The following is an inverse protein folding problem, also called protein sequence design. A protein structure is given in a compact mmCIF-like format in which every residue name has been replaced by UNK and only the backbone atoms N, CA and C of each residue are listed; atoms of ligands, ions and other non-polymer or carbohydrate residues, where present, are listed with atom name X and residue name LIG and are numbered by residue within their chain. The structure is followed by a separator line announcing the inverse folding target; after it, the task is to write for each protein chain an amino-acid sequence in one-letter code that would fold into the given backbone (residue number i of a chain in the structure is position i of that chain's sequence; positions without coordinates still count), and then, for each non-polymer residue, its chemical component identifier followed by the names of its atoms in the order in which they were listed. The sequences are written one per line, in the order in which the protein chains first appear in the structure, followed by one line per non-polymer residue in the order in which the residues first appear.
data_IF_415860829735
#
_entry.id   IF_415860829735
#
_cell.length_a   1.000
_cell.length_b   1.000
_cell.length_c   1.000
_cell.angle_alpha   90.00
_cell.angle_beta   90.00
_cell.angle_gamma   90.00
#
_symmetry.space_group_name_H-M   'P 1'
#
loop_
_entity.id
_entity.type
_entity.pdbx_description
1 polymer ?
#
# COMPACT_ATOMS: atom_id res chain seq x y z
N UNK A 1 25.36 32.53 8.48
CA UNK A 1 24.14 31.64 9.53
C UNK A 1 24.01 29.95 8.75
N UNK A 2 24.50 29.35 9.97
CA UNK A 2 23.83 27.71 9.52
C UNK A 2 22.96 27.43 9.88
N UNK A 3 21.67 27.04 8.66
CA UNK A 3 20.01 27.07 9.06
C UNK A 3 20.67 25.84 9.65
N UNK A 4 19.92 26.21 11.37
CA UNK A 4 19.85 24.74 12.06
C UNK A 4 18.34 24.20 11.01
N UNK A 5 18.60 22.97 11.27
CA UNK A 5 18.50 22.11 10.60
C UNK A 5 16.91 21.44 11.68
N UNK A 6 15.53 21.15 11.64
CA UNK A 6 14.75 20.92 12.32
C UNK A 6 15.08 19.78 13.21
N UNK A 7 14.87 19.49 13.95
CA UNK A 7 14.77 17.90 15.06
C UNK A 7 13.45 17.63 14.58
N UNK A 8 14.04 16.30 13.67
CA UNK A 8 12.99 15.68 13.68
C UNK A 8 12.95 14.43 14.57
N UNK A 9 11.54 14.17 14.92
CA UNK A 9 11.19 12.35 15.78
C UNK A 9 10.54 11.53 14.74
N UNK A 10 10.74 10.49 14.82
CA UNK A 10 10.05 9.53 13.84
C UNK A 10 9.37 8.63 14.97
N UNK A 11 8.02 8.12 14.32
CA UNK A 11 7.73 7.26 15.69
C UNK A 11 7.75 5.85 14.20
N UNK A 12 8.22 4.97 14.32
CA UNK A 12 8.12 3.98 12.88
C UNK A 12 6.50 2.69 12.89
N UNK A 13 6.47 1.95 11.88
CA UNK A 13 5.79 0.87 12.15
C UNK A 13 6.37 -0.47 12.54
N UNK A 14 7.84 -0.27 12.40
CA UNK A 14 8.01 -1.24 13.13
C UNK A 14 9.69 -1.25 13.72
N UNK A 15 9.67 -1.41 14.61
CA UNK A 15 10.80 -1.16 15.93
C UNK A 15 12.71 -1.40 15.16
N UNK A 16 12.52 -2.60 14.11
CA UNK A 16 13.57 -2.55 13.20
C UNK A 16 13.66 -1.82 11.98
N UNK A 17 12.66 -1.03 11.49
CA UNK A 17 12.88 0.53 10.33
C UNK A 17 12.44 -0.78 9.24
N UNK A 18 12.16 -1.94 9.31
CA UNK A 18 12.43 -2.76 7.86
C UNK A 18 11.04 -2.96 7.36
N UNK A 19 9.86 -2.44 8.19
CA UNK A 19 8.30 -2.24 7.38
C UNK A 19 8.07 -1.55 6.51
N UNK A 20 7.62 -1.92 5.36
CA UNK A 20 7.37 -1.84 4.01
C UNK A 20 6.36 0.10 4.43
N UNK A 21 5.42 0.31 5.55
CA UNK A 21 5.92 1.16 5.71
C UNK A 21 6.43 1.92 5.64
N UNK A 22 7.54 1.58 6.93
CA UNK A 22 8.97 2.44 6.90
C UNK A 22 9.54 2.86 5.93
N UNK A 23 10.39 1.81 5.19
CA UNK A 23 10.98 1.66 3.64
C UNK A 23 10.63 2.80 2.81
N UNK A 24 9.09 2.76 2.66
CA UNK A 24 8.91 3.46 1.61
C UNK A 24 7.96 4.50 1.51
N UNK A 25 8.29 4.95 2.87
CA UNK A 25 7.50 6.26 3.06
C UNK A 25 8.71 7.86 4.06
N UNK A 26 8.40 7.57 5.35
CA UNK A 26 8.96 8.77 5.91
C UNK A 26 10.71 8.35 5.87
N UNK A 27 11.20 7.36 5.86
CA UNK A 27 12.39 6.97 5.84
C UNK A 27 13.02 6.89 4.50
N UNK A 28 12.13 7.08 3.16
CA UNK A 28 12.57 7.12 1.99
C UNK A 28 12.64 8.42 1.70
N UNK A 29 11.97 9.58 2.22
CA UNK A 29 11.65 10.51 1.87
C UNK A 29 13.19 11.05 2.55
N UNK A 30 13.19 11.04 4.13
CA UNK A 30 14.49 11.23 4.77
C UNK A 30 15.51 10.75 3.82
N UNK A 31 15.69 10.00 3.62
CA UNK A 31 17.33 9.19 2.91
C UNK A 31 17.26 10.32 1.68
N UNK A 32 16.46 10.62 1.25
CA UNK A 32 16.31 11.31 -0.83
C UNK A 32 16.53 12.65 -0.56
N UNK A 33 16.28 13.07 0.65
CA UNK A 33 16.81 14.82 1.15
C UNK A 33 17.42 14.64 1.94
N UNK A 34 18.09 13.39 2.43
CA UNK A 34 19.58 13.75 4.06
C UNK A 34 18.90 13.96 4.49
N UNK A 35 18.24 14.17 5.46
CA UNK A 35 17.17 14.72 6.38
C UNK A 35 17.65 13.37 7.65
N UNK A 36 18.32 14.22 8.92
CA UNK A 36 18.48 12.90 9.89
C UNK A 36 17.26 13.41 10.82
N UNK A 37 16.92 11.96 11.43
CA UNK A 37 16.03 12.16 12.40
C UNK A 37 16.46 10.93 13.41
N UNK A 38 15.74 11.31 14.70
CA UNK A 38 15.92 10.00 15.55
C UNK A 38 14.70 9.24 15.67
N UNK A 39 14.48 8.53 16.35
CA UNK A 39 13.70 7.65 17.16
C UNK A 39 12.48 8.37 18.42
N UNK A 40 11.39 9.18 17.92
CA UNK A 40 10.56 10.19 18.64
C UNK A 40 10.19 9.59 19.97
N UNK A 41 10.24 9.87 20.91
CA UNK A 41 10.05 10.22 22.63
C UNK A 41 8.68 10.90 22.81
N UNK A 42 8.08 10.67 23.39
CA UNK A 42 6.63 11.58 23.86
C UNK A 42 7.21 12.70 24.78
N UNK A 43 8.29 12.58 25.81
CA UNK A 43 8.19 13.43 26.57
C UNK A 43 9.73 14.45 25.99
N UNK A 44 9.88 14.19 24.91
CA UNK A 44 10.93 14.76 24.05
C UNK A 44 10.46 16.18 23.12
N UNK A 45 11.11 16.89 22.97
CA UNK A 45 11.39 18.19 22.04
C UNK A 45 11.66 18.19 21.07
N UNK A 46 10.74 18.48 19.92
CA UNK A 46 11.02 17.56 18.60
C UNK A 46 10.44 19.50 17.67
N UNK A 47 11.03 20.07 16.57
CA UNK A 47 10.30 20.99 16.27
C UNK A 47 8.88 20.43 15.24
N UNK A 48 9.17 19.56 14.39
CA UNK A 48 8.51 17.99 13.92
C UNK A 48 8.46 16.33 14.28
N UNK A 49 7.19 15.77 14.14
CA UNK A 49 7.20 14.54 15.11
C UNK A 49 6.31 13.66 14.30
N UNK A 50 6.91 12.69 12.65
CA UNK A 50 6.38 12.09 12.06
C UNK A 50 6.04 11.01 12.84
N UNK A 51 4.72 10.52 13.12
CA UNK A 51 3.81 9.48 13.59
C UNK A 51 3.21 8.84 12.66
N UNK A 52 4.17 7.02 12.81
CA UNK A 52 2.93 6.18 11.67
C UNK A 52 1.80 6.14 11.79
N UNK A 53 1.57 5.04 11.69
CA UNK A 53 -0.41 4.46 11.95
C UNK A 53 -0.16 3.74 13.47
N UNK A 54 1.37 3.02 13.44
CA UNK A 54 1.39 2.26 14.71
C UNK A 54 1.65 3.04 15.42
N UNK A 55 1.93 4.26 16.16
CA UNK A 55 1.80 5.38 17.25
C UNK A 55 0.76 5.01 18.25
N UNK A 56 0.87 5.00 19.11
CA UNK A 56 0.17 5.38 20.38
C UNK A 56 -0.69 6.35 20.23
N UNK A 57 -1.99 6.42 19.41
CA UNK A 57 -2.70 7.61 18.75
C UNK A 57 -3.80 7.61 20.27
N UNK A 58 -3.67 6.89 21.39
CA UNK A 58 -4.15 7.51 22.99
C UNK A 58 -3.57 8.35 23.54
N UNK A 59 -2.29 8.79 23.47
CA UNK A 59 -1.33 9.42 23.85
C UNK A 59 -1.10 10.86 23.11
N UNK A 60 -0.17 10.40 21.80
CA UNK A 60 -0.32 11.42 21.06
C UNK A 60 -0.77 12.47 20.72
N UNK A 61 -2.08 13.04 20.75
CA UNK A 61 -2.71 13.82 20.90
C UNK A 61 -2.58 14.92 21.88
N UNK A 62 -1.71 14.58 22.98
CA UNK A 62 -1.26 15.53 24.03
C UNK A 62 -0.09 15.84 24.49
N UNK A 63 0.67 15.66 23.33
CA UNK A 63 2.45 16.48 22.53
C UNK A 63 2.11 17.60 22.31
N UNK A 64 2.68 18.62 22.61
CA UNK A 64 2.42 19.97 23.00
C UNK A 64 4.16 20.68 22.15
N UNK A 65 5.27 19.63 22.03
CA UNK A 65 6.14 20.76 22.00
C UNK A 65 6.72 20.50 20.63
N UNK A 66 6.15 20.85 19.69
CA UNK A 66 6.17 20.63 17.97
C UNK A 66 4.93 20.06 17.05
N UNK A 67 5.38 20.58 16.15
CA UNK A 67 4.43 20.12 15.15
C UNK A 67 4.02 18.46 14.75
N UNK A 68 3.60 17.79 14.70
CA UNK A 68 2.72 16.58 14.41
C UNK A 68 2.27 16.39 12.90
N UNK A 69 3.01 15.47 12.14
CA UNK A 69 2.68 14.68 11.15
C UNK A 69 1.75 13.51 11.61
N UNK A 70 0.84 12.96 10.66
CA UNK A 70 0.63 12.19 11.31
C UNK A 70 0.21 10.91 9.83
N UNK A 71 1.17 9.90 9.56
CA UNK A 71 0.93 9.45 8.50
C UNK A 71 -0.10 8.08 8.71
N UNK A 72 -1.20 8.12 8.30
CA UNK A 72 -2.61 7.17 8.26
C UNK A 72 -2.72 6.73 7.09
N UNK A 73 -2.07 5.28 6.28
CA UNK A 73 -1.93 4.61 5.29
C UNK A 73 -3.74 3.84 5.55
N UNK A 74 -4.04 3.41 6.43
CA UNK A 74 -4.87 2.53 6.44
C UNK A 74 -6.56 3.52 6.72
N UNK A 75 -7.82 3.05 6.43
CA UNK A 75 -8.86 3.67 6.30
C UNK A 75 -9.92 3.30 7.23
N UNK A 76 -9.45 3.30 8.62
CA UNK A 76 -10.29 3.17 9.35
C UNK A 76 -11.50 4.01 10.00
N UNK A 77 -11.08 5.27 9.20
CA UNK A 77 -12.30 6.42 9.82
C UNK A 77 -13.20 6.28 8.25
N UNK A 78 -13.57 5.55 7.37
CA UNK A 78 -14.71 4.60 7.05
C UNK A 78 -15.32 3.74 7.60
N UNK A 79 -14.23 3.00 8.18
CA UNK A 79 -14.88 1.60 9.28
C UNK A 79 -16.62 2.12 10.01
N UNK A 80 -17.56 1.56 9.66
CA UNK A 80 -18.70 2.12 10.56
C UNK A 80 -18.12 1.23 12.55
N UNK A 81 -18.44 2.31 13.21
CA UNK A 81 -18.55 1.98 14.31
C UNK A 81 -19.64 1.05 14.61
N UNK A 82 -20.08 0.15 14.27
CA UNK A 82 -21.18 -0.67 14.20
C UNK A 82 -20.10 -2.40 13.56
N UNK A 83 -19.02 -2.40 13.65
CA UNK A 83 -18.17 -2.97 12.85
C UNK A 83 -17.58 -3.52 14.36
N UNK A 84 -17.25 -5.37 14.73
CA UNK A 84 -17.24 -5.62 15.60
C UNK A 84 -16.07 -5.65 15.93
N UNK A 85 -14.94 -5.47 14.84
CA UNK A 85 -13.58 -5.70 15.15
C UNK A 85 -12.75 -4.44 15.20
N UNK A 86 -13.83 -2.90 14.59
CA UNK A 86 -13.47 -1.99 15.00
C UNK A 86 -13.74 -1.44 16.29
N UNK A 87 -14.61 -1.70 16.81
CA UNK A 87 -14.98 -2.09 18.35
C UNK A 87 -14.15 -2.52 19.55
N UNK A 88 -13.52 -3.37 19.01
CA UNK A 88 -12.48 -4.49 19.74
C UNK A 88 -10.96 -3.92 19.25
N UNK A 89 -10.93 -2.89 18.46
CA UNK A 89 -9.55 -2.60 18.42
C UNK A 89 -8.55 -2.15 19.79
N UNK A 90 -9.33 -0.92 19.82
CA UNK A 90 -9.02 -0.39 20.88
C UNK A 90 -8.46 -0.95 22.22
N UNK A 91 -9.15 -2.06 23.03
CA UNK A 91 -9.17 -2.38 24.27
C UNK A 91 -7.83 -3.81 23.32
N UNK A 92 -7.78 -4.32 22.33
CA UNK A 92 -7.05 -4.90 21.81
C UNK A 92 -5.24 -4.79 21.93
N UNK A 93 -5.77 -3.42 21.10
CA UNK A 93 -4.45 -2.26 21.34
C UNK A 93 -3.81 -2.01 22.72
N UNK A 94 -4.34 -1.79 23.74
CA UNK A 94 -4.52 -1.67 24.95
C UNK A 94 -3.81 -2.66 25.79
N UNK A 95 -4.62 -3.77 25.47
CA UNK A 95 -3.92 -5.27 26.19
C UNK A 95 -2.75 -5.65 25.42
N UNK A 96 -2.60 -5.33 24.46
CA UNK A 96 -1.12 -6.05 23.27
C UNK A 96 0.01 -4.74 24.13
N UNK A 97 -0.42 -3.94 24.81
CA UNK A 97 0.46 -2.96 25.57
C UNK A 97 0.96 -1.90 24.40
N UNK A 98 0.34 -1.66 23.05
CA UNK A 98 0.14 -0.77 21.64
C UNK A 98 -0.23 0.61 22.14
N UNK A 99 -1.13 0.76 23.29
CA UNK A 99 -1.79 1.77 23.73
C UNK A 99 -1.70 1.89 24.91
N UNK A 100 -1.43 2.98 25.36
CA UNK A 100 -1.07 3.34 26.70
C UNK A 100 -2.29 3.42 27.67
N UNK A 101 -3.12 4.13 27.02
CA UNK A 101 -4.96 3.77 27.44
C UNK A 101 -5.80 2.79 26.85
N UNK A 102 -6.74 2.75 28.20
CA UNK A 102 -7.94 2.05 26.94
C UNK A 102 -9.00 3.48 26.75
N UNK A 103 -8.94 2.77 25.26
CA UNK A 103 -10.03 4.06 24.58
C UNK A 103 -10.10 4.01 23.29
N UNK A 104 -11.85 4.15 23.25
CA UNK A 104 -12.24 3.75 21.79
C UNK A 104 -11.27 4.33 20.42
N UNK A 105 -10.92 3.25 19.90
CA UNK A 105 -9.94 3.33 18.61
C UNK A 105 -10.42 4.22 18.01
N UNK A 106 -11.64 4.66 17.41
CA UNK A 106 -12.23 5.69 16.25
C UNK A 106 -12.06 6.76 16.92
N UNK A 107 -12.83 7.40 18.37
CA UNK A 107 -12.82 8.23 18.92
C UNK A 107 -11.09 8.86 19.03
N UNK A 108 -9.98 8.47 19.91
CA UNK A 108 -8.59 8.48 19.49
C UNK A 108 -8.03 8.52 18.43
N UNK A 109 -8.41 8.04 17.20
CA UNK A 109 -8.08 8.20 15.45
C UNK A 109 -8.43 9.72 15.33
N UNK A 110 -9.91 9.97 15.79
CA UNK A 110 -10.36 11.11 15.01
C UNK A 110 -9.86 12.33 16.32
N UNK A 111 -9.31 12.08 17.39
CA UNK A 111 -8.56 12.97 18.14
C UNK A 111 -7.24 13.45 17.67
N UNK A 112 -6.40 12.21 17.23
CA UNK A 112 -5.03 12.26 16.51
C UNK A 112 -5.66 12.85 15.28
N UNK A 113 -5.96 12.88 14.40
CA UNK A 113 -6.68 14.03 13.04
C UNK A 113 -6.73 15.22 13.36
N UNK A 114 -7.57 15.36 14.36
CA UNK A 114 -7.51 16.89 15.03
C UNK A 114 -6.52 17.74 15.29
N UNK A 115 -5.71 17.14 16.45
CA UNK A 115 -4.29 17.41 16.91
C UNK A 115 -3.51 17.37 15.51
N UNK A 116 -3.37 16.54 15.16
CA UNK A 116 -2.24 16.92 13.90
C UNK A 116 -2.02 18.27 13.13
N UNK A 117 -0.98 18.57 12.76
CA UNK A 117 -0.55 19.88 12.24
C UNK A 117 -1.00 19.36 10.67
N UNK A 118 -0.65 18.17 10.31
CA UNK A 118 -0.68 17.94 8.78
C UNK A 118 -1.07 16.02 8.66
N UNK A 119 -2.06 15.68 8.43
CA UNK A 119 -2.28 14.30 7.97
C UNK A 119 -1.82 14.15 6.53
N UNK A 120 -1.19 12.12 6.75
CA UNK A 120 -0.68 12.16 5.18
C UNK A 120 -1.78 10.80 5.26
N UNK A 121 -2.30 10.52 4.05
CA UNK A 121 -2.96 9.34 3.98
C UNK A 121 -2.73 8.92 2.34
N UNK A 122 -3.53 8.09 1.76
CA UNK A 122 -3.12 6.81 0.77
C UNK A 122 -3.89 7.10 -0.21
N UNK A 123 -5.33 7.77 -0.04
CA UNK A 123 -5.70 7.78 -1.22
C UNK A 123 -7.27 9.11 -1.04
N UNK A 124 -7.65 9.57 -2.24
CA UNK A 124 -8.34 10.88 -3.03
C UNK A 124 -9.64 10.46 -1.25
N UNK A 125 -9.90 8.90 -1.60
CA UNK A 125 -11.22 8.65 -1.01
C UNK A 125 -10.97 8.66 0.45
N UNK A 126 -10.27 8.32 1.34
CA UNK A 126 -9.90 8.72 2.42
C UNK A 126 -9.45 10.40 2.64
N UNK A 127 -9.12 10.72 2.32
CA UNK A 127 -8.36 12.33 2.26
C UNK A 127 -9.87 12.92 2.62
N UNK A 128 -11.38 12.38 1.89
CA UNK A 128 -12.14 12.97 2.12
C UNK A 128 -13.02 13.17 3.41
N UNK A 129 -12.56 11.74 4.05
CA UNK A 129 -12.95 11.54 5.31
C UNK A 129 -12.01 11.90 6.55
N UNK A 130 -11.06 12.04 6.06
CA UNK A 130 -9.83 13.00 7.45
C UNK A 130 -10.10 14.89 7.16
N UNK A 131 -10.71 14.98 6.22
CA UNK A 131 -11.09 16.38 6.26
C UNK A 131 -12.25 16.94 7.11
N UNK A 132 -12.35 15.90 7.55
CA UNK A 132 -13.72 16.37 8.61
C UNK A 132 -12.72 16.57 9.94
N UNK A 133 -11.70 16.67 9.80
CA UNK A 133 -11.18 16.69 11.34
C UNK A 133 -9.95 17.17 11.23
N UNK A 134 -8.95 17.52 10.20
CA UNK A 134 -7.97 17.99 9.95
C UNK A 134 -8.26 18.90 8.27
N UNK A 135 -7.30 20.09 8.62
CA UNK A 135 -7.99 20.60 6.87
C UNK A 135 -6.40 20.83 6.17
N UNK A 136 -5.27 20.35 6.93
CA UNK A 136 -4.24 20.13 5.86
C UNK A 136 -3.78 18.58 5.69
N UNK A 137 -4.21 18.48 4.49
CA UNK A 137 -4.55 16.76 4.44
C UNK A 137 -3.73 16.48 3.04
N UNK A 138 -2.91 15.60 2.92
CA UNK A 138 -2.09 15.10 1.85
C UNK A 138 -2.07 13.46 1.05
N UNK A 139 -2.11 13.63 -0.03
CA UNK A 139 -2.19 12.22 -0.27
C UNK A 139 -0.86 11.67 -1.07
N UNK A 140 0.17 10.88 -0.31
CA UNK A 140 1.48 10.76 -0.78
C UNK A 140 1.39 9.17 -0.26
N UNK A 141 1.89 8.45 -1.72
CA UNK A 141 1.67 6.75 -1.92
C UNK A 141 3.27 6.10 -1.64
N UNK A 142 3.38 5.38 -1.60
CA UNK A 142 4.94 5.09 -1.38
C UNK A 142 5.44 4.87 -2.40
N UNK A 143 6.85 5.20 -2.05
CA UNK A 143 7.96 5.41 -3.00
C UNK A 143 8.50 3.74 -3.40
N UNK A 144 8.31 3.48 -4.50
CA UNK A 144 8.80 2.22 -5.00
C UNK A 144 10.24 1.81 -5.66
N UNK A 145 10.91 3.05 -6.05
CA UNK A 145 12.40 2.89 -6.42
C UNK A 145 13.25 1.61 -6.00
N UNK A 146 12.89 1.40 -4.72
CA UNK A 146 13.96 -0.19 -4.61
C UNK A 146 13.56 -1.11 -4.80
N UNK A 147 11.57 -1.44 -5.49
CA UNK A 147 11.70 -2.54 -5.56
C UNK A 147 11.57 -3.20 -7.24
N UNK A 148 11.58 -1.60 -7.89
CA UNK A 148 11.06 -1.30 -9.30
C UNK A 148 12.44 -1.56 -9.92
N UNK A 149 13.31 -2.71 -10.12
CA UNK A 149 14.48 -2.58 -10.40
C UNK A 149 14.54 -3.22 -11.86
N UNK A 150 13.60 -3.70 -12.33
CA UNK A 150 13.29 -4.59 -13.77
C UNK A 150 11.77 -3.90 -14.35
N UNK A 151 11.86 -3.59 -15.84
CA UNK A 151 10.62 -3.46 -16.27
C UNK A 151 10.76 -4.64 -17.20
N UNK A 152 9.02 -5.00 -17.59
CA UNK A 152 8.88 -5.63 -18.66
C UNK A 152 9.04 -5.20 -20.01
N UNK A 153 9.48 -6.10 -20.65
CA UNK A 153 9.55 -5.43 -22.25
C UNK A 153 8.83 -6.49 -23.75
N UNK A 154 8.91 -7.81 -22.93
CA UNK A 154 8.12 -9.17 -23.61
C UNK A 154 6.89 -9.26 -23.19
N UNK A 155 5.75 -9.00 -24.25
CA UNK A 155 4.84 -8.99 -23.68
C UNK A 155 3.77 -10.32 -24.19
N UNK A 156 4.53 -10.99 -25.24
CA UNK A 156 4.16 -12.74 -25.96
C UNK A 156 3.75 -13.09 -24.54
N UNK A 157 2.80 -14.29 -24.98
CA UNK A 157 2.37 -15.01 -23.82
C UNK A 157 3.03 -16.04 -23.36
N UNK A 158 3.45 -16.33 -22.30
CA UNK A 158 4.11 -17.72 -21.99
C UNK A 158 3.36 -18.80 -21.81
N UNK A 159 3.79 -20.16 -22.08
CA UNK A 159 3.39 -21.36 -21.99
C UNK A 159 3.30 -22.04 -20.85
N UNK A 160 2.84 -22.63 -19.94
CA UNK A 160 1.58 -21.95 -19.48
C UNK A 160 1.90 -20.60 -19.12
N UNK A 161 0.63 -19.51 -19.63
CA UNK A 161 0.38 -18.20 -19.48
C UNK A 161 0.96 -17.71 -17.76
N UNK A 162 1.31 -16.91 -17.20
CA UNK A 162 2.09 -16.81 -15.84
C UNK A 162 1.13 -15.46 -15.43
N UNK A 163 0.28 -15.82 -14.11
CA UNK A 163 -0.66 -15.02 -13.34
C UNK A 163 0.49 -14.65 -12.49
N UNK A 164 0.68 -13.31 -11.67
CA UNK A 164 1.04 -13.00 -10.45
C UNK A 164 -0.07 -12.25 -9.34
N UNK A 165 0.40 -12.46 -8.16
CA UNK A 165 0.12 -11.96 -7.37
C UNK A 165 1.12 -11.93 -6.15
N UNK A 166 1.55 -10.19 -5.68
CA UNK A 166 2.24 -10.08 -5.13
C UNK A 166 1.71 -9.55 -3.14
N UNK A 167 1.69 -9.74 -2.19
CA UNK A 167 1.17 -9.41 -1.01
C UNK A 167 1.43 -10.09 0.39
N UNK A 168 1.51 -9.45 1.27
CA UNK A 168 0.95 -10.03 2.45
C UNK A 168 0.56 -11.45 2.90
N UNK A 169 1.27 -12.75 3.56
CA UNK A 169 0.45 -13.74 4.13
C UNK A 169 -0.75 -13.54 4.35
N UNK A 170 -1.54 -12.38 5.24
CA UNK A 170 -2.76 -12.17 5.92
C UNK A 170 -3.30 -11.38 4.95
N UNK A 171 -3.23 -11.13 3.48
CA UNK A 171 -3.88 -11.13 2.21
C UNK A 171 -4.21 -12.25 1.08
N UNK A 172 -3.71 -13.64 1.70
CA UNK A 172 -3.85 -14.53 0.78
C UNK A 172 -5.90 -15.10 0.60
N UNK A 173 -6.22 -14.79 1.94
CA UNK A 173 -7.69 -14.96 1.44
C UNK A 173 -8.23 -14.19 0.92
N UNK A 174 -7.50 -12.73 0.05
CA UNK A 174 -8.24 -12.27 -1.02
C UNK A 174 -7.97 -12.81 -2.07
N UNK A 175 -6.59 -13.18 -2.29
CA UNK A 175 -6.77 -13.89 -3.30
C UNK A 175 -7.23 -15.43 -3.69
N UNK A 176 -7.34 -16.02 -2.52
CA UNK A 176 -8.23 -17.01 -2.75
C UNK A 176 -9.85 -16.92 -3.17
N UNK A 177 -10.22 -15.77 -2.91
CA UNK A 177 -11.70 -15.67 -4.38
C UNK A 177 -11.56 -15.43 -5.35
N UNK A 178 -10.10 -15.72 -5.95
CA UNK A 178 -10.59 -16.10 -7.57
C UNK A 178 -10.43 -17.34 -7.63
N UNK A 179 -10.20 -18.62 -7.18
CA UNK A 179 -10.14 -19.85 -6.96
C UNK A 179 -11.53 -19.77 -7.89
N UNK A 180 -12.73 -19.71 -7.61
CA UNK A 180 -13.93 -20.27 -8.43
C UNK A 180 -13.48 -19.64 -10.15
N UNK A 181 -12.74 -18.84 -10.47
CA UNK A 181 -13.03 -17.74 -11.53
C UNK A 181 -11.67 -18.57 -11.81
N UNK A 182 -10.53 -18.99 -11.60
CA UNK A 182 -9.57 -19.54 -12.36
C UNK A 182 -9.50 -20.58 -12.24
N UNK A 183 -10.79 -21.77 -11.90
CA UNK A 183 -11.33 -22.71 -12.35
C UNK A 183 -12.45 -23.07 -13.28
N UNK A 184 -13.12 -22.17 -13.42
CA UNK A 184 -13.72 -21.52 -14.90
C UNK A 184 -13.22 -21.41 -16.29
N UNK A 185 -12.10 -21.48 -16.26
CA UNK A 185 -10.92 -20.99 -17.23
C UNK A 185 -9.96 -22.23 -17.58
N UNK A 186 -10.29 -23.33 -16.61
CA UNK A 186 -8.82 -24.59 -16.24
C UNK A 186 -9.93 -25.30 -18.07
N UNK A 187 -8.90 -25.93 -18.38
CA UNK A 187 -8.73 -26.67 -19.85
C UNK A 187 -9.27 -25.83 -21.15
N UNK A 188 -9.41 -24.41 -20.87
CA UNK A 188 -9.70 -23.83 -22.16
C UNK A 188 -8.30 -23.09 -22.19
N UNK A 189 -7.48 -22.41 -21.27
CA UNK A 189 -6.18 -21.76 -20.99
C UNK A 189 -5.28 -22.54 -20.13
N UNK A 190 -4.25 -22.39 -20.76
CA UNK A 190 -3.21 -23.31 -19.62
C UNK A 190 -2.34 -22.05 -19.20
N UNK A 191 -2.31 -22.05 -17.71
CA UNK A 191 -1.95 -21.27 -17.07
C UNK A 191 -0.89 -21.46 -15.49
N UNK A 192 -0.54 -20.43 -14.87
CA UNK A 192 0.53 -20.98 -13.96
C UNK A 192 0.17 -19.56 -12.71
N UNK A 193 0.09 -19.56 -11.76
CA UNK A 193 0.02 -18.66 -10.99
C UNK A 193 0.83 -18.46 -9.95
N UNK A 194 1.94 -17.35 -9.93
CA UNK A 194 3.01 -16.90 -8.98
C UNK A 194 2.71 -16.12 -8.25
N UNK A 195 3.20 -16.58 -6.80
CA UNK A 195 2.38 -15.83 -5.46
C UNK A 195 3.50 -15.72 -4.63
N UNK A 196 3.79 -14.22 -4.73
CA UNK A 196 4.83 -13.30 -4.21
C UNK A 196 4.42 -13.35 -2.22
N UNK A 197 4.80 -13.99 -1.79
CA UNK A 197 4.57 -13.81 -0.33
C UNK A 197 6.13 -13.82 1.03
N UNK A 198 6.11 -13.08 1.75
CA UNK A 198 6.65 -13.12 2.81
C UNK A 198 6.79 -14.78 3.53
N UNK A 199 7.82 -15.64 3.94
CA UNK A 199 7.27 -17.23 4.29
C UNK A 199 7.12 -15.94 6.22
N UNK A 200 6.23 -16.96 6.41
CA UNK A 200 5.30 -16.04 7.84
C UNK A 200 3.95 -16.70 8.34
N UNK A 201 3.65 -16.21 10.03
CA UNK A 201 2.35 -16.95 10.19
C UNK A 201 0.89 -15.54 10.05
N UNK A 202 0.00 -16.15 9.86
CA UNK A 202 -1.08 -15.65 9.28
C UNK A 202 -1.20 -14.64 10.63
N UNK A 203 -1.22 -13.57 10.72
CA UNK A 203 -1.97 -12.85 12.40
C UNK A 203 -3.52 -13.30 12.64
N UNK A 204 -3.39 -13.44 13.64
CA UNK A 204 -5.11 -13.99 13.78
C UNK A 204 -5.43 -15.11 14.18
N UNK A 205 -4.56 -15.84 13.48
CA UNK A 205 -5.06 -17.35 13.73
C UNK A 205 -4.41 -18.20 14.58
N UNK A 206 -4.86 -18.95 15.47
CA UNK A 206 -4.11 -19.83 16.66
C UNK A 206 -3.42 -20.88 16.01
N UNK A 207 -3.57 -21.26 14.91
CA UNK A 207 -2.81 -22.07 13.94
C UNK A 207 -1.97 -21.15 13.06
N UNK A 208 -0.85 -21.97 12.85
CA UNK A 208 -0.28 -21.31 11.87
C UNK A 208 -0.08 -22.06 10.76
N UNK A 209 -0.69 -21.55 10.25
CA UNK A 209 -0.98 -21.93 8.32
C UNK A 209 -0.08 -22.08 7.51
N UNK A 210 1.05 -22.64 6.56
CA UNK A 210 1.93 -22.56 6.03
C UNK A 210 1.44 -22.10 4.26
N UNK A 211 2.02 -20.58 4.00
CA UNK A 211 1.14 -20.11 3.06
C UNK A 211 1.30 -21.62 1.58
N UNK A 212 1.57 -21.92 1.65
CA UNK A 212 1.54 -23.05 0.43
C UNK A 212 0.29 -24.36 0.96
N UNK A 213 0.67 -24.36 2.60
CA UNK A 213 -0.64 -25.68 2.37
C UNK A 213 -2.00 -24.78 2.02
N UNK A 214 -1.79 -23.10 2.39
CA UNK A 214 -3.09 -22.62 2.13
C UNK A 214 -3.32 -22.74 0.47
N UNK A 215 -2.62 -22.59 -0.13
CA UNK A 215 -2.87 -22.14 -1.50
C UNK A 215 -3.20 -23.20 -2.29
N UNK A 216 -2.77 -24.52 -1.63
CA UNK A 216 -2.91 -25.65 -2.53
C UNK A 216 -4.51 -26.44 -1.99
N UNK A 217 -5.20 -25.56 -1.27
CA UNK A 217 -6.29 -26.09 -0.78
C UNK A 217 -7.58 -25.36 -2.05
N UNK A 218 -6.97 -24.19 -3.07
CA UNK A 218 -7.52 -23.53 -3.78
C UNK A 218 -7.21 -23.52 -5.48
N UNK A 219 -5.81 -24.09 -4.96
CA UNK A 219 -5.27 -23.47 -6.52
C UNK A 219 -4.47 -24.79 -7.20
N UNK A 220 -4.53 -25.49 -8.09
CA UNK A 220 -3.49 -26.71 -8.88
C UNK A 220 -2.68 -26.30 -8.95
N UNK A 221 -2.48 -24.92 -10.14
CA UNK A 221 -0.83 -24.84 -10.79
C UNK A 221 -0.57 -23.65 -9.80
N UNK A 222 -0.17 -23.23 -8.69
CA UNK A 222 0.47 -22.63 -7.76
C UNK A 222 2.28 -22.43 -7.74
N UNK A 223 2.68 -21.69 -7.94
CA UNK A 223 4.14 -21.59 -7.41
C UNK A 223 4.35 -20.34 -6.56
N UNK A 224 5.13 -20.82 -5.19
CA UNK A 224 5.27 -19.73 -4.29
C UNK A 224 7.15 -19.45 -4.39
N UNK A 225 6.74 -18.60 -4.33
CA UNK A 225 8.00 -17.56 -4.40
C UNK A 225 8.46 -17.11 -3.08
N UNK A 226 8.97 -16.89 -2.44
CA UNK A 226 9.80 -16.00 -1.39
C UNK A 226 10.04 -14.63 -1.51
N UNK A 227 9.19 -13.74 -0.83
CA UNK A 227 9.22 -12.27 -1.30
C UNK A 227 10.40 -12.05 -0.58
N UNK A 228 11.66 -10.65 -1.62
CA UNK A 228 12.75 -10.22 -1.56
C UNK A 228 12.87 -9.18 -2.52
N UNK A 229 12.92 -8.36 -1.78
CA UNK A 229 13.52 -6.65 -2.19
C UNK A 229 14.26 -6.85 -3.62
N UNK A 230 15.59 -7.84 -3.67
CA UNK A 230 16.34 -7.87 -5.04
C UNK A 230 15.71 -8.74 -5.73
N UNK A 231 14.92 -9.64 -5.88
CA UNK A 231 14.66 -10.27 -6.81
C UNK A 231 13.00 -10.93 -7.11
N UNK A 232 12.14 -10.12 -6.38
CA UNK A 232 10.64 -9.37 -6.93
C UNK A 232 10.37 -9.20 -8.07
N UNK A 233 10.95 -8.05 -8.38
CA UNK A 233 10.97 -6.82 -9.76
C UNK A 233 11.14 -8.11 -11.03
N UNK A 234 12.15 -8.95 -10.94
CA UNK A 234 12.45 -10.07 -12.00
C UNK A 234 11.67 -11.16 -11.78
N UNK A 235 11.27 -11.40 -11.12
CA UNK A 235 9.80 -12.65 -10.47
C UNK A 235 8.52 -12.00 -11.19
N UNK A 236 7.91 -10.75 -11.05
CA UNK A 236 7.04 -9.73 -11.79
C UNK A 236 7.18 -9.58 -12.99
N UNK A 237 7.69 -9.70 -13.71
CA UNK A 237 8.35 -8.91 -14.80
C UNK A 237 8.59 -9.77 -15.72
N UNK A 238 9.06 -11.20 -15.07
CA UNK A 238 8.43 -12.64 -15.58
C UNK A 238 7.47 -13.21 -15.92
N UNK A 239 5.91 -12.65 -15.28
CA UNK A 239 4.49 -12.93 -15.72
C UNK A 239 4.04 -12.34 -16.50
N UNK A 240 3.08 -12.33 -17.03
CA UNK A 240 2.17 -12.04 -18.11
C UNK A 240 1.41 -11.20 -17.60
N UNK A 241 0.86 -11.35 -16.53
CA UNK A 241 -0.40 -10.59 -15.91
C UNK A 241 -0.61 -10.42 -14.88
N UNK A 242 -0.79 -9.24 -14.08
CA UNK A 242 -0.96 -9.68 -12.44
C UNK A 242 -2.14 -9.23 -12.03
N UNK A 243 -2.73 -9.94 -10.94
CA UNK A 243 -4.00 -10.12 -10.44
C UNK A 243 -4.11 -9.66 -9.10
N UNK A 244 -5.00 -8.50 -8.48
CA UNK A 244 -5.73 -8.11 -7.67
C UNK A 244 -7.01 -8.03 -6.93
N UNK A 245 -6.84 -8.93 -6.41
CA UNK A 245 -7.91 -9.43 -6.25
C UNK A 245 -8.55 -8.76 -4.49
N UNK A 246 -9.33 -8.21 -4.43
CA UNK A 246 -9.84 -7.39 -2.80
C UNK A 246 -11.54 -8.16 -2.70
N UNK A 247 -11.59 -8.16 -1.37
CA UNK A 247 -13.43 -8.62 -0.71
C UNK A 247 -14.09 -6.82 -0.59
N UNK A 248 -14.79 -6.99 -2.11
CA UNK A 248 -15.53 -5.94 -2.01
C UNK A 248 -17.07 -5.61 -0.76
N UNK A 249 -16.71 -6.39 -0.12
CA UNK A 249 -17.70 -7.08 1.06
C UNK A 249 -17.16 -6.08 2.33
N UNK A 250 -15.41 -6.74 2.65
CA UNK A 250 -15.14 -5.90 3.46
C UNK A 250 -14.45 -4.58 3.81
N UNK A 251 -15.22 -3.49 4.34
CA UNK A 251 -14.99 -3.14 4.99
C UNK A 251 -13.51 -1.96 5.20
N UNK A 252 -12.57 -2.88 5.30
CA UNK A 252 -11.37 -2.18 5.57
C UNK A 252 -10.84 -2.49 4.18
N UNK A 253 -11.01 -3.54 3.83
CA UNK A 253 -9.96 -4.04 2.20
C UNK A 253 -10.45 -3.48 1.09
N UNK A 254 -11.51 -2.39 1.26
CA UNK A 254 -12.10 -1.68 0.45
C UNK A 254 -11.70 -0.68 0.57
N UNK A 255 -11.47 0.17 1.67
CA UNK A 255 -10.19 1.49 1.38
C UNK A 255 -9.26 1.27 1.53
N UNK A 256 -8.40 0.26 0.45
CA UNK A 256 -6.92 -0.29 0.66
C UNK A 256 -6.50 0.75 -0.87
N UNK A 257 -5.07 1.64 -0.74
CA UNK A 257 -4.72 2.09 -1.95
C UNK A 257 -4.24 1.61 -2.91
N UNK A 258 -4.59 2.02 -4.13
CA UNK A 258 -3.58 1.81 -5.13
C UNK A 258 -2.29 1.27 -5.28
N UNK A 259 -0.61 1.66 -3.93
CA UNK A 259 0.43 0.98 -3.93
C UNK A 259 0.59 0.20 -4.79
N UNK A 260 -0.15 -0.98 -4.91
CA UNK A 260 0.35 -2.32 -4.96
C UNK A 260 0.13 -2.08 -6.38
N UNK A 261 -1.01 -2.00 -7.23
CA UNK A 261 -1.04 -1.11 -8.49
C UNK A 261 -0.27 -0.56 -9.74
N UNK A 262 0.07 0.27 -8.53
CA UNK A 262 1.28 1.60 -9.63
C UNK A 262 2.14 0.43 -9.24
N UNK A 263 2.96 0.11 -8.44
CA UNK A 263 4.53 -0.65 -7.96
C UNK A 263 4.35 -2.01 -9.28
N UNK A 264 3.40 -2.76 -9.61
CA UNK A 264 3.25 -3.40 -10.74
C UNK A 264 3.11 -2.91 -12.39
N UNK A 265 2.59 -1.71 -12.13
CA UNK A 265 2.59 -1.26 -13.22
C UNK A 265 4.24 -0.11 -13.73
N UNK A 266 4.39 0.19 -12.83
CA UNK A 266 5.87 1.06 -12.88
C UNK A 266 6.91 -0.62 -13.71
N UNK A 267 6.81 -1.35 -13.04
CA UNK A 267 7.24 -2.28 -13.43
C UNK A 267 6.83 -2.84 -15.23
N UNK A 268 6.07 -2.20 -15.94
CA UNK A 268 5.51 -2.52 -16.83
C UNK A 268 4.60 -4.03 -17.01
N UNK A 269 4.02 -4.21 -15.84
CA UNK A 269 3.23 -5.31 -15.76
C UNK A 269 1.22 -5.36 -15.99
N UNK A 270 0.56 -5.70 -17.29
CA UNK A 270 -0.72 -5.68 -16.99
C UNK A 270 -1.42 -6.35 -16.13
N UNK A 271 -2.43 -5.33 -15.43
CA UNK A 271 -3.19 -5.79 -13.67
C UNK A 271 -4.18 -5.75 -14.30
N UNK A 272 -5.13 -6.53 -13.53
CA UNK A 272 -6.67 -6.99 -13.21
C UNK A 272 -6.77 -6.83 -11.74
N UNK A 273 -8.11 -5.98 -11.73
CA UNK A 273 -8.18 -5.56 -9.78
C UNK A 273 -9.14 -5.90 -9.61
N UNK A 274 -10.07 -5.89 -8.51
CA UNK A 274 -11.72 -5.84 -7.64
C UNK A 274 -11.38 -4.23 -7.88
N UNK A 275 -12.92 -3.89 -8.30
CA UNK A 275 -13.26 -2.65 -8.31
C UNK A 275 -13.34 -1.96 -7.01
N UNK A 276 -12.20 -1.82 -6.55
CA UNK A 276 -12.23 -0.79 -4.75
C UNK A 276 -12.40 0.67 -5.60
N UNK A 277 -12.95 2.16 -4.63
CA UNK A 277 -12.82 2.86 -5.37
C UNK A 277 -11.38 3.60 -5.49
N UNK A 278 -11.00 3.51 -5.15
CA UNK A 278 -8.94 4.07 -5.27
C UNK A 278 -8.64 3.59 -6.90
N UNK A 279 -8.97 1.44 -6.78
CA UNK A 279 -9.02 1.29 -8.37
C UNK A 279 -9.50 1.68 -9.45
N UNK A 280 -10.91 1.67 -8.89
CA UNK A 280 -11.85 2.08 -10.28
C UNK A 280 -11.66 3.71 -10.63
N UNK A 281 -11.01 4.73 -9.64
CA UNK A 281 -10.88 5.63 -9.82
C UNK A 281 -9.57 5.69 -10.73
N UNK A 282 -8.36 5.16 -10.71
CA UNK A 282 -6.87 5.10 -11.03
C UNK A 282 -7.55 4.34 -12.32
N UNK A 283 -8.00 3.43 -12.45
CA UNK A 283 -8.42 2.79 -13.81
C UNK A 283 -8.81 3.22 -14.69
N UNK A 284 -10.04 4.12 -14.46
CA UNK A 284 -10.95 5.43 -14.94
C UNK A 284 -10.15 6.70 -15.94
N UNK A 285 -9.23 6.97 -15.25
CA UNK A 285 -7.99 7.98 -15.11
C UNK A 285 -6.81 7.21 -15.97
N UNK A 286 -6.73 6.32 -16.61
CA UNK A 286 -5.67 5.38 -17.17
C UNK A 286 -6.35 5.27 -18.49
N UNK A 287 -8.31 5.02 -18.70
CA UNK A 287 -8.86 4.55 -19.31
C UNK A 287 -8.96 3.00 -19.77
N UNK A 288 -8.72 2.48 -18.82
CA UNK A 288 -8.78 0.54 -18.43
C UNK A 288 -9.73 0.49 -17.85
N UNK A 289 -10.93 0.94 -17.48
CA UNK A 289 -11.62 0.58 -16.60
C UNK A 289 -12.16 -0.81 -16.40
N UNK A 290 -12.51 -1.15 -17.65
CA UNK A 290 -13.19 -2.83 -17.76
C UNK A 290 -12.09 -3.37 -17.13
N UNK A 291 -10.64 -3.42 -16.63
CA UNK A 291 -9.71 -3.84 -15.57
C UNK A 291 -10.17 -4.21 -14.33
N UNK A 292 -11.26 -3.24 -13.91
CA UNK A 292 -11.55 -3.27 -12.69
C UNK A 292 -12.91 -3.88 -12.29
N UNK A 293 -13.09 -5.41 -11.42
CA UNK A 293 -13.76 -6.44 -11.52
C UNK A 293 -14.49 -5.81 -10.63
N UNK A 294 -15.90 -6.22 -10.51
CA UNK A 294 -17.24 -6.07 -9.45
C UNK A 294 -17.44 -7.23 -9.18
N UNK A 295 -17.42 -8.47 -10.00
CA UNK A 295 -17.81 -9.22 -9.73
C UNK A 295 -17.07 -10.67 -10.84
N UNK A 296 -17.39 -12.16 -10.20
CA UNK A 296 -16.37 -12.84 -10.69
C UNK A 296 -17.54 -12.74 -12.08
N UNK A 297 -18.04 -12.80 -13.09
CA UNK A 297 -18.40 -13.05 -14.37
C UNK A 297 -17.38 -11.71 -15.29
N UNK A 298 -17.04 -10.60 -14.58
CA UNK A 298 -16.76 -9.52 -15.14
C UNK A 298 -14.60 -10.11 -15.16
N UNK A 299 -14.74 -10.63 -13.70
CA UNK A 299 -13.31 -11.55 -13.45
C UNK A 299 -12.77 -12.23 -14.45
N UNK A 300 -13.65 -13.37 -14.87
CA UNK A 300 -13.79 -14.33 -15.84
C UNK A 300 -13.55 -13.92 -17.53
N UNK A 301 -14.23 -12.75 -17.68
CA UNK A 301 -14.26 -12.35 -19.10
C UNK A 301 -13.28 -11.54 -19.10
N UNK A 302 -12.86 -11.04 -17.98
CA UNK A 302 -11.35 -10.14 -18.46
C UNK A 302 -10.44 -10.92 -18.40
N UNK A 303 -10.40 -11.64 -17.94
CA UNK A 303 -9.00 -12.97 -17.57
C UNK A 303 -9.09 -13.42 -18.75
N UNK A 304 -10.36 -13.91 -19.60
CA UNK A 304 -9.94 -14.69 -20.89
C UNK A 304 -9.64 -14.10 -21.92
N UNK A 305 -10.28 -12.61 -21.86
CA UNK A 305 -9.61 -11.76 -22.76
C UNK A 305 -8.16 -11.54 -22.91
N UNK A 306 -7.58 -11.14 -21.80
CA UNK A 306 -6.46 -10.89 -21.40
C UNK A 306 -5.32 -11.95 -21.34
N UNK A 307 -5.99 -13.19 -21.46
CA UNK A 307 -4.65 -14.02 -20.84
C UNK A 307 -4.59 -14.71 -22.55
N UNK A 308 -5.63 -14.03 -23.71
CA UNK A 308 -5.61 -14.61 -25.31
C UNK A 308 -5.12 -13.41 -26.24
N UNK A 309 -4.88 -12.14 -25.59
CA UNK A 309 -5.30 -11.12 -26.38
C UNK A 309 -3.78 -9.81 -26.04
N UNK A 310 -2.92 -10.70 -26.45
CA UNK A 310 -1.47 -10.02 -26.65
C UNK A 310 -1.69 -8.26 -26.54
N UNK A 311 -1.87 -7.77 -27.94
CA UNK A 311 -2.23 -6.24 -28.18
C UNK A 311 -2.89 -5.41 -26.61
N UNK A 312 -3.91 -6.23 -26.40
CA UNK A 312 -4.81 -5.93 -24.87
C UNK A 312 -3.73 -5.59 -23.60
N UNK A 313 -2.71 -6.78 -23.65
CA UNK A 313 -1.84 -6.78 -22.52
C UNK A 313 -0.69 -5.05 -22.32
N UNK A 314 0.09 -5.13 -24.15
CA UNK A 314 0.63 -4.74 -24.28
C UNK A 314 -0.26 -3.16 -24.13
N UNK A 315 -1.03 -2.90 -24.96
CA UNK A 315 -1.72 -1.63 -24.54
C UNK A 315 -1.99 -1.47 -22.76
N UNK A 316 -2.65 -1.97 -22.19
CA UNK A 316 -2.89 -1.71 -20.88
C UNK A 316 -1.22 -1.42 -20.26
N UNK A 317 -0.10 -2.29 -19.89
CA UNK A 317 0.81 -2.16 -19.60
C UNK A 317 1.40 -0.63 -19.75
N UNK A 318 1.26 -0.30 -21.05
CA UNK A 318 2.17 1.21 -21.54
C UNK A 318 1.23 2.32 -20.86
N UNK A 319 -0.38 2.60 -20.51
CA UNK A 319 -1.12 3.04 -20.66
C UNK A 319 -1.03 3.07 -18.70
N UNK A 320 -0.62 2.29 -17.88
CA UNK A 320 -0.69 1.90 -16.82
C UNK A 320 1.14 2.47 -16.45
N UNK A 321 1.88 1.98 -17.06
CA UNK A 321 3.50 2.64 -16.64
C UNK A 321 3.51 3.90 -16.89
N UNK A 322 2.73 4.56 -18.11
CA UNK A 322 3.05 6.04 -18.63
C UNK A 322 2.38 6.88 -17.10
N UNK A 323 1.13 6.28 -16.74
CA UNK A 323 0.54 7.04 -15.79
C UNK A 323 1.25 7.03 -13.88
N UNK A 324 1.76 5.68 -13.68
CA UNK A 324 2.59 5.44 -12.72
C UNK A 324 3.95 5.94 -12.16
N UNK A 325 4.46 6.25 -13.71
CA UNK A 325 5.66 7.20 -13.94
C UNK A 325 5.46 8.91 -13.80
N UNK A 326 4.46 9.37 -14.35
CA UNK A 326 4.18 10.58 -14.29
C UNK A 326 3.83 11.20 -12.69
N UNK A 327 2.50 10.48 -12.83
CA UNK A 327 1.78 10.67 -11.36
C UNK A 327 2.35 10.67 -10.25
N UNK A 328 3.24 9.20 -10.23
CA UNK A 328 3.59 8.31 -9.00
C UNK A 328 5.03 8.12 -8.83
N UNK A 329 5.80 8.61 -9.47
CA UNK A 329 7.42 8.76 -10.01
C UNK A 329 7.72 9.06 -8.72
N UNK A 330 9.19 8.65 -8.97
CA UNK A 330 9.89 9.18 -7.41
C UNK A 330 9.76 10.84 -6.98
N UNK A 331 10.15 11.36 -8.31
CA UNK A 331 10.45 13.11 -7.86
C UNK A 331 9.00 13.50 -7.63
N UNK A 332 7.80 12.62 -8.18
CA UNK A 332 6.44 13.26 -7.73
C UNK A 332 5.94 13.39 -6.59
N UNK A 333 6.37 11.79 -5.83
CA UNK A 333 6.16 11.42 -4.30
C UNK A 333 7.30 12.25 -3.21
N UNK A 334 8.38 12.45 -3.82
CA UNK A 334 9.45 13.22 -3.11
C UNK A 334 8.61 14.86 -2.66
N UNK A 335 8.54 15.57 -4.15
CA UNK A 335 7.64 16.72 -4.27
C UNK A 335 6.33 16.95 -3.41
N UNK A 336 5.56 15.97 -3.11
CA UNK A 336 4.36 15.59 -2.17
C UNK A 336 4.67 15.83 -1.25
N UNK A 337 5.95 15.27 -0.71
CA UNK A 337 6.39 15.39 0.47
C UNK A 337 6.67 16.59 1.13
N UNK A 338 7.36 17.00 0.26
CA UNK A 338 8.27 18.36 0.45
C UNK A 338 7.39 19.67 0.78
N UNK A 339 6.04 19.71 -0.14
CA UNK A 339 4.86 20.17 0.20
C UNK A 339 3.97 20.51 1.67
N UNK A 340 4.18 19.04 1.93
CA UNK A 340 3.68 18.83 2.81
C UNK A 340 4.33 20.02 4.28
N UNK A 341 5.42 19.21 4.19
CA UNK A 341 6.49 20.00 5.08
C UNK A 341 6.64 21.44 5.07
N UNK A 342 6.38 21.86 3.89
CA UNK A 342 6.25 23.46 3.45
C UNK A 342 5.00 23.75 3.72
N UNK A 343 4.39 23.80 3.98
CA UNK A 343 2.78 23.62 4.72
C UNK A 343 2.65 23.76 6.15
N UNK A 344 3.87 23.49 6.71
CA UNK A 344 3.88 23.36 8.08
C UNK A 344 5.22 24.68 7.93
N UNK A 345 5.38 25.11 7.22
CA UNK A 345 6.87 26.29 7.41
C UNK A 345 8.66 25.72 7.67
N UNK A 346 8.50 24.41 7.05
CA UNK A 346 9.61 23.39 7.04
C UNK A 346 9.92 23.63 5.48
N UNK A 347 11.23 23.96 5.02
CA UNK A 347 11.51 23.86 3.66
C UNK A 347 12.66 22.98 3.99
N UNK A 348 12.77 21.41 3.13
CA UNK A 348 13.89 20.68 3.37
C UNK A 348 14.31 21.10 1.59
N UNK A 349 16.12 21.39 1.28
CA UNK A 349 16.33 21.93 0.21
C UNK A 349 15.95 20.65 -1.22
N UNK A 350 16.20 21.11 -1.94
CA UNK A 350 16.37 20.04 -2.82
C UNK A 350 17.60 19.98 -3.22
N UNK A 351 18.38 18.86 -2.80
CA UNK A 351 20.04 18.77 -3.12
C UNK A 351 19.88 18.16 -4.80
N UNK A 352 20.38 18.67 -5.41
CA UNK A 352 20.33 19.09 -6.90
C UNK A 352 21.68 17.94 -6.81
N UNK A 353 20.65 16.62 -7.63
CA UNK A 353 21.22 15.86 -8.23
C UNK A 353 21.32 14.07 -7.20
N UNK A 354 20.81 12.93 -8.11
CA UNK A 354 20.96 12.09 -8.12
C UNK A 354 20.97 11.58 -9.80
N UNK A 355 22.28 11.43 -9.97
CA UNK A 355 23.26 11.15 -11.75
C UNK A 355 22.22 9.79 -11.69
N UNK A 356 22.23 9.17 -12.71
CA UNK A 356 21.45 8.13 -13.03
C UNK A 356 22.20 7.27 -12.90
#
# INVERSE_FOLDING_TARGET
MLKDFPRIGYVPYTSDLQGPGDRRRFIAYARARNLSFELARFEERYDVVVLSEAADISLWPEYSHGKIVFDLVDSYLAVPRTDLKQFLRGPIRYALGKHSRLRDYLLSLREMCRRSDAVICATEEQKRSIMQFCNNVHVILDIHSSVTKKIKTDYAAAKPLRLVWEGLPSNLPQLAMLAPVLRSLEGRIDFELNVLTKPGRFPGHLWKTDPRRFLMRYFDHVRLHDWNEETCSEIITSCDLGVIPINLADMVAIGKSENKLLGLWRMGLPVITSATPAYRRVMNEVGTPELSCQNDLQWTAVLDRMMSDEPARLDAAKRGRAYAEEKHGSSALLARWDAMFSSLGFAFGTSAGFAT
#
